data_IF_823937635996
#
_entry.id   IF_823937635996
#
_cell.length_a   1.000
_cell.length_b   1.000
_cell.length_c   1.000
_cell.angle_alpha   90.00
_cell.angle_beta   90.00
_cell.angle_gamma   90.00
#
_symmetry.space_group_name_H-M   'P 1'
#
loop_
_entity.id
_entity.type
_entity.pdbx_description
1 polymer ?
#
# COMPACT_ATOMS: atom_id res chain seq x y z
N UNK A 1 18.66 -3.20 26.82
CA UNK A 1 18.28 -1.79 26.55
C UNK A 1 16.70 -1.70 26.16
N UNK A 2 16.41 -0.57 26.59
CA UNK A 2 14.69 -0.02 26.36
C UNK A 2 14.68 -0.01 24.86
N UNK A 3 13.70 -1.14 24.05
CA UNK A 3 13.33 -0.98 23.29
C UNK A 3 12.54 0.57 22.67
N UNK A 4 13.35 1.16 21.76
CA UNK A 4 12.74 2.49 20.78
C UNK A 4 11.42 2.33 20.30
N UNK A 5 10.14 2.48 20.51
CA UNK A 5 8.78 2.46 19.90
C UNK A 5 8.70 3.48 18.62
N UNK A 6 8.47 2.82 17.70
CA UNK A 6 8.25 3.30 16.43
C UNK A 6 7.21 3.14 16.08
N UNK A 7 6.18 3.88 15.32
CA UNK A 7 4.47 4.09 14.78
C UNK A 7 5.07 4.18 12.91
N UNK A 8 4.55 2.56 12.56
CA UNK A 8 4.44 2.80 11.00
C UNK A 8 3.23 3.03 10.35
N UNK A 9 2.54 4.07 9.98
CA UNK A 9 2.10 4.06 8.80
C UNK A 9 1.72 3.62 7.60
N UNK A 10 1.43 2.70 7.35
CA UNK A 10 1.77 1.52 5.95
C UNK A 10 0.08 1.98 5.36
N UNK A 11 -0.34 2.99 4.40
CA UNK A 11 -1.26 3.03 3.57
C UNK A 11 -2.02 3.71 4.36
N UNK A 12 -1.61 4.61 5.24
CA UNK A 12 -3.19 4.90 6.09
C UNK A 12 -3.47 4.17 7.70
N UNK A 13 -3.25 2.35 7.46
CA UNK A 13 -3.24 1.97 8.61
C UNK A 13 -1.77 1.89 9.59
N UNK A 14 -2.22 2.15 11.19
CA UNK A 14 -0.92 1.69 12.16
C UNK A 14 -0.37 0.87 12.36
N UNK A 15 0.93 1.16 12.38
CA UNK A 15 1.50 -0.16 13.32
C UNK A 15 2.58 -0.11 14.31
N UNK A 16 2.23 -0.98 15.40
CA UNK A 16 3.44 -0.53 16.59
C UNK A 16 4.34 -1.53 16.60
N UNK A 17 5.64 -0.97 16.61
CA UNK A 17 7.13 -1.96 16.54
C UNK A 17 7.89 -0.94 17.37
N UNK A 18 9.26 -1.91 17.25
CA UNK A 18 10.26 -1.04 18.52
C UNK A 18 11.51 -0.68 16.58
N UNK A 19 12.23 -0.09 16.86
CA UNK A 19 13.40 0.29 16.03
C UNK A 19 14.23 -1.35 16.10
N UNK A 20 14.27 -1.92 17.13
CA UNK A 20 15.24 -3.51 17.19
C UNK A 20 14.30 -4.55 16.24
N UNK A 21 12.91 -4.44 15.92
CA UNK A 21 12.50 -5.18 15.07
C UNK A 21 12.53 -4.92 14.07
N UNK A 22 12.73 -3.31 13.70
CA UNK A 22 12.95 -3.79 12.19
C UNK A 22 14.82 -3.75 11.73
N UNK A 23 15.50 -3.36 12.45
CA UNK A 23 16.85 -3.56 12.27
C UNK A 23 17.14 -4.78 12.61
N UNK A 24 15.75 -5.84 12.70
CA UNK A 24 16.59 -7.21 13.54
C UNK A 24 17.25 -7.81 12.19
N UNK A 25 18.25 -9.26 12.39
CA UNK A 25 19.10 -9.66 11.49
C UNK A 25 18.36 -10.48 10.47
N UNK A 26 17.01 -10.52 10.65
CA UNK A 26 16.18 -10.92 9.85
C UNK A 26 15.56 -9.80 8.38
N UNK A 27 15.63 -8.71 9.13
CA UNK A 27 15.50 -7.87 7.99
C UNK A 27 16.19 -7.68 6.33
N UNK A 28 17.57 -8.00 7.40
CA UNK A 28 19.10 -7.77 6.71
C UNK A 28 19.43 -6.75 6.59
N UNK A 29 21.00 -6.24 5.77
CA UNK A 29 21.25 -4.67 6.04
C UNK A 29 20.83 -4.28 5.08
N UNK A 30 20.89 -4.36 4.08
CA UNK A 30 20.09 -3.66 3.01
C UNK A 30 18.60 -3.68 3.07
N UNK A 31 18.09 -3.71 3.82
CA UNK A 31 16.89 -3.34 4.01
C UNK A 31 16.41 -2.05 3.85
N UNK A 32 14.87 -1.60 3.80
CA UNK A 32 14.45 -0.38 3.65
C UNK A 32 14.45 0.13 5.16
N UNK A 33 14.09 -0.78 6.21
CA UNK A 33 13.93 -0.46 7.91
C UNK A 33 15.77 0.31 8.24
N UNK A 34 16.86 -0.65 7.62
CA UNK A 34 17.86 0.19 7.81
C UNK A 34 18.43 1.73 7.61
N UNK A 35 17.62 2.43 6.61
CA UNK A 35 17.32 3.68 6.03
C UNK A 35 16.86 4.21 6.75
N UNK A 36 15.46 3.85 7.57
CA UNK A 36 14.58 4.97 8.57
C UNK A 36 14.75 6.47 8.97
N UNK A 37 14.40 6.93 9.17
CA UNK A 37 14.73 7.94 10.42
C UNK A 37 14.04 7.72 11.26
N UNK A 38 14.04 6.63 12.31
CA UNK A 38 13.56 6.89 13.49
C UNK A 38 13.16 7.22 14.59
N UNK A 39 13.79 9.14 13.97
CA UNK A 39 13.53 10.32 15.11
C UNK A 39 11.87 10.85 14.51
N UNK A 40 11.50 10.45 13.73
CA UNK A 40 9.86 10.54 13.25
C UNK A 40 9.17 9.86 14.23
N UNK A 41 8.42 10.68 14.87
CA UNK A 41 7.08 9.87 16.04
C UNK A 41 6.28 9.47 14.98
N UNK A 42 6.14 9.68 13.60
CA UNK A 42 5.49 8.41 12.50
C UNK A 42 5.86 8.56 11.29
N UNK A 43 6.29 7.09 10.85
CA UNK A 43 7.13 6.96 9.53
C UNK A 43 6.11 5.98 8.51
N UNK A 44 5.92 7.31 7.60
CA UNK A 44 5.03 6.91 6.53
C UNK A 44 5.22 5.65 5.11
N UNK A 45 4.85 4.61 5.43
CA UNK A 45 4.96 3.67 4.06
C UNK A 45 3.97 3.45 3.09
N UNK A 46 4.00 4.53 1.93
CA UNK A 46 3.14 4.25 0.93
C UNK A 46 2.69 2.86 0.17
N UNK A 47 2.40 1.88 1.16
CA UNK A 47 2.01 -0.09 0.70
C UNK A 47 0.71 0.03 0.93
N UNK A 48 -0.12 -1.11 0.79
CA UNK A 48 -0.50 -2.11 1.01
C UNK A 48 -0.72 -2.73 2.61
N UNK A 49 -0.87 -2.44 3.69
CA UNK A 49 -1.30 -2.62 4.86
C UNK A 49 -1.61 -4.19 4.81
N UNK A 50 -2.29 -4.54 4.04
CA UNK A 50 -2.91 -6.21 4.24
C UNK A 50 -1.90 -7.06 4.47
N UNK A 51 -0.87 -6.95 3.95
CA UNK A 51 0.44 -8.09 4.19
C UNK A 51 1.16 -7.67 5.37
N UNK A 52 1.32 -6.85 6.01
CA UNK A 52 2.14 -5.75 6.71
C UNK A 52 2.69 -6.66 8.12
N UNK A 53 1.12 -6.69 8.70
CA UNK A 53 1.27 -7.85 9.99
C UNK A 53 2.15 -8.90 10.07
N UNK A 54 2.16 -10.04 8.54
CA UNK A 54 3.33 -10.93 8.16
C UNK A 54 4.30 -10.28 8.38
N UNK A 55 4.98 -9.77 7.56
CA UNK A 55 6.51 -9.10 7.41
C UNK A 55 6.60 -8.92 8.70
N UNK A 56 6.02 -7.98 9.89
CA UNK A 56 6.12 -7.98 11.12
C UNK A 56 6.67 -9.15 12.02
N UNK A 57 5.75 -9.95 12.02
CA UNK A 57 6.15 -11.18 11.96
C UNK A 57 7.24 -11.89 11.86
N UNK A 58 7.15 -11.90 11.09
CA UNK A 58 8.75 -12.21 10.52
C UNK A 58 9.70 -11.58 10.97
N UNK A 59 10.00 -10.21 10.60
CA UNK A 59 11.12 -9.70 11.82
C UNK A 59 11.20 -9.85 12.93
N UNK A 60 10.21 -9.98 13.90
CA UNK A 60 10.30 -10.84 14.94
C UNK A 60 10.64 -12.04 15.33
N UNK A 61 10.48 -13.17 15.04
CA UNK A 61 10.33 -14.84 15.48
C UNK A 61 11.29 -15.17 13.94
N UNK A 62 11.42 -14.44 13.02
CA UNK A 62 12.28 -14.99 11.77
C UNK A 62 11.59 -15.92 11.32
N UNK A 63 10.32 -16.11 11.54
CA UNK A 63 9.02 -17.08 11.04
C UNK A 63 8.04 -16.57 10.74
N UNK A 64 7.11 -17.29 9.27
CA UNK A 64 5.69 -16.66 9.20
C UNK A 64 5.60 -17.46 8.77
N UNK A 65 4.04 -17.85 9.65
CA UNK A 65 2.65 -18.35 9.21
C UNK A 65 1.82 -17.94 7.88
N UNK A 66 1.73 -17.64 6.71
CA UNK A 66 0.36 -17.20 6.26
C UNK A 66 -0.62 -17.85 6.28
N UNK A 67 -2.08 -17.18 5.99
CA UNK A 67 -2.86 -18.23 5.68
C UNK A 67 -2.81 -18.51 4.06
N UNK A 68 -3.61 -19.92 3.47
CA UNK A 68 -3.68 -19.99 2.20
C UNK A 68 -4.84 -19.67 1.86
N UNK A 69 -4.51 -18.34 1.69
CA UNK A 69 -5.52 -17.97 0.28
C UNK A 69 -4.72 -17.30 -0.64
N UNK A 70 -5.39 -17.50 -1.71
CA UNK A 70 -4.37 -17.22 -3.32
C UNK A 70 -4.11 -15.29 -3.46
N UNK A 71 -5.21 -14.84 -2.70
CA UNK A 71 -5.03 -13.02 -2.45
C UNK A 71 -3.68 -12.49 -2.14
N UNK A 72 -3.66 -13.20 -0.41
CA UNK A 72 -2.56 -12.54 0.74
C UNK A 72 -1.31 -13.60 -0.12
N UNK A 73 -1.51 -14.58 -0.75
CA UNK A 73 0.06 -15.26 -1.22
C UNK A 73 0.47 -14.45 -2.67
N UNK A 74 -0.74 -13.98 -3.72
CA UNK A 74 -0.43 -12.88 -4.56
C UNK A 74 0.63 -11.57 -4.22
N UNK A 75 -0.24 -10.94 -2.95
CA UNK A 75 0.24 -9.80 -2.78
C UNK A 75 1.69 -9.98 -2.11
N UNK A 76 2.21 -10.99 -1.60
CA UNK A 76 2.83 -11.39 -0.96
C UNK A 76 4.35 -10.90 -1.92
N UNK A 77 3.89 -12.15 -2.77
CA UNK A 77 4.59 -11.89 -4.43
C UNK A 77 5.00 -10.80 -4.69
N UNK A 78 4.13 -9.98 -4.56
CA UNK A 78 4.17 -8.71 -5.54
C UNK A 78 4.71 -7.68 -4.21
N UNK A 79 4.80 -8.07 -3.04
CA UNK A 79 5.10 -7.90 -1.89
C UNK A 79 7.33 -8.01 -1.77
N UNK A 80 7.53 -8.94 -2.60
CA UNK A 80 8.82 -9.33 -2.28
C UNK A 80 9.71 -8.83 -3.43
N UNK A 81 9.06 -8.03 -4.45
CA UNK A 81 10.17 -7.70 -5.79
C UNK A 81 10.53 -6.62 -6.19
N UNK A 82 9.59 -5.19 -5.68
CA UNK A 82 9.76 -3.67 -5.81
C UNK A 82 10.07 -3.13 -4.66
N UNK A 83 10.17 -3.56 -3.42
CA UNK A 83 9.90 -2.67 -1.76
C UNK A 83 9.64 -1.33 -1.45
N UNK A 84 11.05 -0.64 -2.09
CA UNK A 84 11.96 0.25 -1.31
C UNK A 84 12.90 1.10 -1.88
N UNK A 85 12.43 1.26 -3.24
CA UNK A 85 13.21 2.35 -3.75
C UNK A 85 12.26 3.66 -3.03
N UNK A 86 13.39 4.46 -2.50
CA UNK A 86 13.26 5.60 -1.61
C UNK A 86 12.01 6.40 -2.53
N UNK A 87 11.14 6.86 -1.55
CA UNK A 87 10.24 8.40 -1.80
C UNK A 87 10.01 9.19 -0.14
N UNK A 88 11.50 9.62 -0.13
CA UNK A 88 11.27 10.98 0.72
C UNK A 88 10.58 11.98 0.21
N UNK A 89 9.22 12.24 0.67
CA UNK A 89 8.94 13.24 1.09
C UNK A 89 8.65 13.75 -0.37
N UNK A 90 7.05 13.78 -1.38
CA UNK A 90 6.24 14.31 -1.57
C UNK A 90 4.58 14.38 -1.15
N UNK A 91 3.83 15.57 -0.61
CA UNK A 91 2.18 15.30 -0.51
C UNK A 91 2.14 13.82 -0.63
N UNK A 92 1.93 13.81 1.19
CA UNK A 92 1.17 12.51 1.67
C UNK A 92 -0.45 13.10 1.44
N UNK A 93 -1.30 12.46 1.01
CA UNK A 93 -3.15 12.56 1.17
C UNK A 93 -3.54 11.50 1.62
N UNK A 94 -4.72 11.73 2.11
CA UNK A 94 -5.43 11.27 2.74
C UNK A 94 -6.58 10.94 1.80
N UNK A 95 -7.41 9.62 1.53
CA UNK A 95 -8.59 9.58 0.86
C UNK A 95 -9.59 9.04 1.85
N UNK A 96 -10.97 9.38 1.77
CA UNK A 96 -11.73 8.88 2.70
C UNK A 96 -12.62 8.05 1.07
N UNK A 97 -12.88 6.90 1.42
CA UNK A 97 -12.95 6.13 0.09
C UNK A 97 -14.71 5.81 1.33
N UNK A 98 -15.96 5.82 0.57
CA UNK A 98 -16.96 5.11 1.77
C UNK A 98 -17.08 5.23 2.86
N UNK A 99 -16.21 6.07 3.31
CA UNK A 99 -15.70 5.66 5.04
C UNK A 99 -14.49 4.95 5.45
N UNK A 100 -13.68 4.81 4.80
CA UNK A 100 -12.29 4.05 4.95
C UNK A 100 -11.10 4.82 4.21
N UNK A 101 -10.12 4.99 5.82
CA UNK A 101 -9.14 6.08 5.10
C UNK A 101 -7.61 5.08 4.30
N UNK A 102 -7.86 5.83 3.55
CA UNK A 102 -6.15 5.22 2.46
C UNK A 102 -5.38 6.67 2.97
N UNK A 103 -3.94 6.03 2.69
CA UNK A 103 -2.95 7.14 2.85
C UNK A 103 -2.23 6.53 1.82
N UNK A 104 -1.93 7.74 0.96
CA UNK A 104 -0.86 8.04 -0.43
C UNK A 104 -0.25 8.83 -0.94
N UNK A 105 0.78 8.90 -1.65
CA UNK A 105 1.25 9.59 -1.92
C UNK A 105 0.46 10.80 -3.34
N UNK A 106 0.75 12.08 -3.53
CA UNK A 106 0.19 12.53 -5.29
C UNK A 106 0.61 11.73 -5.94
N UNK A 107 2.14 11.42 -5.75
CA UNK A 107 2.86 10.64 -7.11
C UNK A 107 1.85 9.54 -7.10
N UNK A 108 2.06 8.59 -5.84
CA UNK A 108 1.36 7.33 -6.36
C UNK A 108 -0.24 7.79 -7.46
N UNK A 109 -1.02 8.54 -6.59
CA UNK A 109 -2.61 8.92 -7.62
C UNK A 109 -2.16 9.65 -9.02
N UNK A 110 -0.91 9.93 -9.13
CA UNK A 110 -0.82 11.15 -10.31
C UNK A 110 0.36 10.15 -11.50
N UNK A 111 0.42 8.57 -11.20
CA UNK A 111 1.49 7.75 -11.72
C UNK A 111 0.96 7.72 -13.09
N UNK A 112 1.97 7.66 -14.39
CA UNK A 112 2.09 8.02 -15.26
C UNK A 112 1.26 6.38 -16.54
N UNK A 113 0.98 5.71 -15.38
CA UNK A 113 0.09 4.34 -15.76
C UNK A 113 -1.33 4.58 -15.97
N UNK A 114 -1.74 5.53 -15.43
CA UNK A 114 -2.97 5.87 -15.81
C UNK A 114 -2.84 7.73 -16.80
N UNK A 115 -2.57 6.81 -18.20
CA UNK A 115 -2.08 8.16 -19.21
C UNK A 115 -4.10 8.77 -19.46
N UNK A 116 -3.75 10.32 -19.17
CA UNK A 116 -4.97 11.12 -18.83
C UNK A 116 -5.60 11.05 -17.27
N UNK A 117 -4.72 10.80 -16.41
CA UNK A 117 -5.22 10.48 -14.97
C UNK A 117 -6.01 12.03 -14.69
N UNK A 118 -7.54 12.57 -15.29
CA UNK A 118 -8.29 13.62 -14.98
C UNK A 118 -9.11 13.01 -14.03
N UNK A 119 -9.53 12.10 -13.74
CA UNK A 119 -10.12 11.78 -12.26
C UNK A 119 -9.48 12.07 -11.14
N UNK A 120 -7.81 11.72 -10.33
CA UNK A 120 -7.16 12.13 -9.56
C UNK A 120 -6.44 13.06 -9.51
N UNK A 121 -6.54 13.75 -10.56
CA UNK A 121 -5.76 15.16 -11.03
C UNK A 121 -6.89 16.13 -10.25
N UNK A 122 -7.95 15.96 -10.54
CA UNK A 122 -9.28 16.75 -10.32
C UNK A 122 -9.57 16.89 -8.89
N UNK A 123 -9.09 16.19 -7.57
CA UNK A 123 -9.45 15.85 -6.14
C UNK A 123 -8.81 17.36 -5.57
N UNK A 124 -9.98 17.50 -4.91
CA UNK A 124 -9.89 18.90 -3.80
C UNK A 124 -9.16 18.12 -2.66
N UNK A 125 -7.93 18.68 -2.12
CA UNK A 125 -7.08 18.13 -0.96
C UNK A 125 -7.29 19.14 -0.28
N UNK A 126 -8.11 20.76 -0.52
CA UNK A 126 -7.51 21.73 0.79
C UNK A 126 -8.75 21.39 1.77
N UNK A 127 -9.07 20.15 2.38
CA UNK A 127 -10.25 19.96 3.06
C UNK A 127 -8.98 19.00 4.14
N UNK A 128 -7.81 18.35 3.94
CA UNK A 128 -6.74 17.68 4.53
C UNK A 128 -7.26 16.42 4.23
N UNK A 129 -8.97 16.18 4.03
CA UNK A 129 -8.76 14.60 3.55
C UNK A 129 -9.58 14.77 2.47
N UNK A 130 -9.16 13.73 1.25
CA UNK A 130 -10.53 13.80 -0.13
C UNK A 130 -11.69 12.69 0.09
N UNK A 131 -12.77 13.08 -0.11
CA UNK A 131 -13.47 12.37 -0.04
C UNK A 131 -13.86 11.18 -1.52
N UNK A 132 -14.02 10.22 -1.91
CA UNK A 132 -14.02 9.53 -2.55
C UNK A 132 -15.48 8.56 -2.16
N UNK A 133 -16.93 8.74 -3.27
CA UNK A 133 -17.82 7.96 -2.63
C UNK A 133 -18.06 6.88 -3.88
N UNK A 134 -17.12 5.70 -3.22
CA UNK A 134 -16.86 4.68 -3.95
C UNK A 134 -16.64 3.67 -2.76
N UNK A 135 -16.48 2.03 -3.38
CA UNK A 135 -16.12 0.93 -2.59
C UNK A 135 -14.91 0.85 -2.25
N UNK A 136 -14.76 0.88 -0.74
CA UNK A 136 -12.90 1.22 -0.18
C UNK A 136 -12.41 -0.76 -0.83
N UNK A 137 -13.27 -1.69 -0.40
CA UNK A 137 -12.87 -2.57 -1.11
C UNK A 137 -12.22 -3.20 -1.98
N UNK A 138 -13.41 -2.09 -3.27
CA UNK A 138 -12.54 -2.35 -4.92
C UNK A 138 -11.21 -1.43 -5.15
N UNK A 139 -11.51 -0.05 -4.35
CA UNK A 139 -10.78 0.63 -4.39
C UNK A 139 -9.14 0.46 -4.43
N UNK A 140 -8.92 -0.50 -3.26
CA UNK A 140 -7.83 -0.99 -2.31
C UNK A 140 -6.86 -1.59 -3.66
N UNK A 141 -7.57 -2.41 -4.70
CA UNK A 141 -6.99 -2.62 -5.77
C UNK A 141 -6.56 -1.86 -7.13
N UNK A 142 -7.23 -0.81 -7.17
CA UNK A 142 -7.13 0.52 -8.01
C UNK A 142 -5.37 1.07 -7.37
N UNK A 143 -5.56 1.30 -5.91
CA UNK A 143 -4.16 2.02 -5.75
C UNK A 143 -3.23 0.98 -5.34
N UNK A 144 -3.23 0.05 -5.25
CA UNK A 144 -2.43 -1.44 -5.79
C UNK A 144 -2.09 -1.34 -7.02
N UNK A 145 -2.97 -1.20 -7.86
CA UNK A 145 -2.08 -1.65 -9.06
C UNK A 145 -1.61 0.08 -9.04
N UNK A 146 -2.01 1.61 -8.95
CA UNK A 146 -1.20 2.52 -9.26
C UNK A 146 -0.01 2.47 -8.52
N UNK A 147 0.04 1.87 -7.11
CA UNK A 147 1.88 1.74 -6.73
C UNK A 147 2.88 0.42 -7.88
N UNK A 148 2.32 -0.79 -7.83
CA UNK A 148 2.75 -1.60 -8.26
C UNK A 148 2.63 -1.69 -9.57
N UNK A 149 1.87 -0.93 -10.52
CA UNK A 149 1.44 -1.16 -12.23
C UNK A 149 0.93 -2.43 -12.76
N UNK A 150 0.60 -3.43 -11.66
CA UNK A 150 0.04 -4.90 -11.57
C UNK A 150 -0.23 -5.21 -9.81
N UNK A 151 -1.38 -5.81 -9.99
CA UNK A 151 -2.21 -6.26 -8.88
C UNK A 151 -3.06 -7.92 -8.74
N UNK A 152 -2.72 -8.26 -7.50
CA UNK A 152 -3.47 -9.81 -7.96
C UNK A 152 -4.95 -9.13 -7.21
N UNK A 153 -5.66 -9.98 -7.59
CA UNK A 153 -6.97 -9.99 -7.40
C UNK A 153 -7.85 -11.22 -7.34
N UNK A 154 -8.90 -10.86 -6.42
CA UNK A 154 -9.33 -12.63 -5.93
C UNK A 154 -9.92 -13.45 -6.99
N UNK A 155 -9.78 -15.10 -6.88
CA UNK A 155 -10.31 -15.55 -8.30
C UNK A 155 -11.71 -15.51 -8.29
N UNK A 156 -12.55 -15.03 -7.27
CA UNK A 156 -14.52 -15.09 -7.32
C UNK A 156 -14.79 -14.00 -8.51
N UNK A 157 -15.32 -14.48 -9.86
CA UNK A 157 -15.68 -14.13 -10.63
C UNK A 157 -16.50 -12.42 -10.69
N UNK A 158 -16.98 -12.66 -9.77
CA UNK A 158 -18.41 -11.09 -9.73
C UNK A 158 -17.48 -9.87 -8.96
N UNK A 159 -16.14 -10.27 -7.63
CA UNK A 159 -15.33 -9.21 -7.56
C UNK A 159 -14.77 -9.14 -8.63
N UNK A 160 -13.95 -10.01 -9.80
CA UNK A 160 -13.16 -9.32 -10.63
C UNK A 160 -13.51 -8.71 -11.28
N UNK A 161 -15.11 -8.84 -11.61
CA UNK A 161 -15.80 -8.18 -12.53
C UNK A 161 -16.21 -6.30 -11.99
N UNK A 162 -16.65 -6.27 -11.03
CA UNK A 162 -16.53 -5.18 -9.98
C UNK A 162 -15.48 -4.46 -10.14
N UNK A 163 -14.16 -4.99 -9.73
CA UNK A 163 -12.51 -4.30 -10.02
C UNK A 163 -12.44 -3.83 -11.26
N UNK A 164 -12.46 -5.01 -12.68
CA UNK A 164 -12.32 -4.22 -13.69
C UNK A 164 -12.96 -2.85 -13.98
N UNK A 165 -14.37 -3.25 -13.79
CA UNK A 165 -15.41 -1.84 -14.21
C UNK A 165 -15.08 -0.89 -13.55
N UNK A 166 -14.61 -0.33 -12.03
CA UNK A 166 -14.12 0.26 -11.09
C UNK A 166 -12.39 1.09 -11.48
N UNK A 167 -11.66 -0.23 -12.13
CA UNK A 167 -11.13 0.46 -12.85
C UNK A 167 -10.95 1.35 -14.07
N UNK A 168 -11.96 0.97 -15.51
CA UNK A 168 -12.52 1.56 -16.32
C UNK A 168 -12.90 3.36 -15.69
N UNK A 169 -13.33 2.96 -14.76
CA UNK A 169 -13.94 4.29 -14.00
C UNK A 169 -13.08 5.05 -14.06
N UNK A 170 -11.83 4.58 -13.00
CA UNK A 170 -10.90 5.69 -13.10
C UNK A 170 -9.63 5.71 -13.54
N UNK A 171 -9.94 4.86 -14.63
CA UNK A 171 -8.38 4.97 -15.82
C UNK A 171 -9.13 4.74 -16.96
N UNK A 172 -9.32 6.18 -17.73
CA UNK A 172 -9.67 6.10 -19.04
C UNK A 172 -8.89 5.21 -20.01
N UNK A 173 -9.56 4.55 -20.42
CA UNK A 173 -8.94 2.98 -20.90
C UNK A 173 -7.34 2.14 -20.54
N UNK A 174 -8.11 0.83 -20.86
CA UNK A 174 -7.57 -0.39 -21.45
C UNK A 174 -6.47 -1.10 -21.09
N UNK A 175 -5.39 -0.61 -19.87
CA UNK A 175 -4.00 -1.16 -19.56
C UNK A 175 -3.94 -2.32 -18.33
N UNK A 176 -4.86 -2.44 -17.68
CA UNK A 176 -4.67 -3.53 -16.69
C UNK A 176 -4.42 -4.94 -16.83
N UNK A 177 -3.31 -4.78 -16.50
CA UNK A 177 -2.71 -6.63 -16.73
C UNK A 177 -2.78 -7.15 -15.21
N UNK A 178 -3.90 -8.19 -15.42
CA UNK A 178 -4.10 -8.93 -14.38
C UNK A 178 -3.54 -10.36 -14.70
N UNK A 179 -2.75 -10.34 -13.31
CA UNK A 179 -2.08 -11.69 -13.17
C UNK A 179 -3.41 -12.21 -12.40
N UNK A 180 -3.72 -13.63 -12.67
CA UNK A 180 -4.03 -14.81 -11.60
C UNK A 180 -3.53 -15.12 -10.30
#
# INVERSE_FOLDING_TARGET
MSAVPVVLNVGGTKFYTTAETLTSPSAGESSFFANLDYTKCEIFIDRDPTVFKYILNYLRDGRVMFPDDGLTTGLMFQGAKNYWSSYIMSNIVVLNVGGERFTTTKETLMSNLCRENTYFANLDDSKGEIFIDRDPKVFMFILNYLRDGKVAIPEDQFARTRIRQEAEVCSYNSGLTFFP
#
